data_IF_776560576057
#
_entry.id   IF_776560576057
#
_cell.length_a   1.000
_cell.length_b   1.000
_cell.length_c   1.000
_cell.angle_alpha   90.00
_cell.angle_beta   90.00
_cell.angle_gamma   90.00
#
_symmetry.space_group_name_H-M   'P 1'
#
loop_
_entity.id
_entity.type
_entity.pdbx_description
1 polymer ?
#
# COMPACT_ATOMS: atom_id res chain seq x y z
N UNK A 1 -12.44 -50.72 -0.18
CA UNK A 1 -12.32 -51.42 -1.54
C UNK A 1 -11.41 -50.83 -1.75
N UNK A 2 -10.62 -51.91 -2.40
CA UNK A 2 -9.05 -52.16 -2.92
C UNK A 2 -9.39 -51.98 -4.23
N UNK A 3 -8.97 -51.00 -4.75
CA UNK A 3 -9.01 -51.66 -6.30
C UNK A 3 -7.23 -51.57 -7.18
N UNK A 4 -7.49 -52.86 -7.60
CA UNK A 4 -6.15 -53.35 -8.34
C UNK A 4 -6.09 -52.86 -9.98
N UNK A 5 -5.18 -52.52 -10.25
CA UNK A 5 -4.52 -51.80 -11.28
C UNK A 5 -3.84 -53.04 -11.56
N UNK A 6 -3.92 -53.80 -12.79
CA UNK A 6 -3.22 -54.67 -13.38
C UNK A 6 -2.31 -53.93 -14.73
N UNK A 7 -1.09 -53.64 -13.94
CA UNK A 7 -0.32 -52.95 -15.36
C UNK A 7 0.47 -53.99 -15.65
N UNK A 8 -0.10 -54.16 -17.21
CA UNK A 8 0.58 -55.03 -18.31
C UNK A 8 1.45 -54.04 -19.27
N UNK A 9 3.11 -54.52 -18.60
CA UNK A 9 3.99 -53.63 -19.24
C UNK A 9 4.34 -54.61 -20.85
N UNK A 10 4.42 -53.98 -21.55
CA UNK A 10 4.66 -54.45 -22.47
C UNK A 10 5.66 -53.09 -23.27
N UNK A 11 7.13 -53.44 -22.74
CA UNK A 11 7.99 -52.91 -23.82
C UNK A 11 8.33 -53.23 -25.25
N UNK A 12 8.23 -52.36 -26.48
CA UNK A 12 8.64 -52.54 -28.01
C UNK A 12 9.12 -51.04 -28.00
N UNK A 13 10.44 -50.74 -27.80
CA UNK A 13 11.27 -49.43 -28.50
C UNK A 13 10.74 -48.72 -29.16
N UNK A 14 10.63 -47.33 -29.21
CA UNK A 14 10.92 -46.41 -30.46
C UNK A 14 9.40 -45.52 -31.14
N UNK A 15 8.91 -44.58 -30.49
CA UNK A 15 8.75 -43.26 -31.14
C UNK A 15 8.17 -42.02 -30.01
N UNK A 16 9.28 -41.28 -30.11
CA UNK A 16 9.14 -39.75 -29.13
C UNK A 16 7.59 -39.29 -29.70
N UNK A 17 6.62 -39.60 -28.96
CA UNK A 17 5.62 -38.62 -29.30
C UNK A 17 5.26 -37.54 -28.24
N UNK A 18 5.06 -36.88 -28.52
CA UNK A 18 5.46 -35.24 -27.87
C UNK A 18 3.99 -35.34 -27.29
N UNK A 19 3.88 -35.83 -25.38
CA UNK A 19 2.43 -35.02 -25.32
C UNK A 19 2.56 -33.48 -24.77
N UNK A 20 2.28 -32.84 -25.50
CA UNK A 20 1.48 -31.75 -25.05
C UNK A 20 0.61 -31.47 -24.10
N UNK A 21 0.52 -31.81 -22.95
CA UNK A 21 -0.47 -30.89 -21.81
C UNK A 21 -0.75 -29.58 -22.11
N UNK A 22 -1.39 -28.80 -22.97
CA UNK A 22 -2.10 -27.57 -22.52
C UNK A 22 -2.67 -27.45 -21.49
N UNK A 23 -2.35 -26.84 -20.18
CA UNK A 23 -3.20 -26.24 -19.25
C UNK A 23 -3.18 -25.00 -19.47
N UNK A 24 -4.67 -24.68 -20.34
CA UNK A 24 -5.31 -23.29 -20.75
C UNK A 24 -5.84 -22.73 -19.22
N UNK A 25 -6.22 -21.85 -19.05
CA UNK A 25 -6.39 -20.36 -17.82
C UNK A 25 -7.76 -20.81 -17.48
N UNK A 26 -7.87 -20.26 -16.20
CA UNK A 26 -9.13 -20.02 -15.28
C UNK A 26 -9.86 -18.86 -16.13
N UNK A 27 -11.26 -18.80 -16.52
CA UNK A 27 -11.59 -17.91 -16.51
C UNK A 27 -12.85 -18.06 -15.64
N UNK A 28 -12.94 -16.38 -14.28
CA UNK A 28 -13.90 -16.73 -13.57
C UNK A 28 -15.33 -16.07 -14.27
N UNK A 29 -15.91 -16.32 -14.25
CA UNK A 29 -17.28 -15.86 -14.58
C UNK A 29 -18.08 -15.75 -13.30
N UNK A 30 -18.27 -14.35 -13.13
CA UNK A 30 -18.93 -13.71 -12.03
C UNK A 30 -20.59 -13.35 -12.69
N UNK A 31 -21.43 -14.68 -13.19
CA UNK A 31 -22.82 -14.54 -13.01
C UNK A 31 -23.74 -14.51 -11.41
N UNK A 32 -24.14 -13.49 -11.99
CA UNK A 32 -24.90 -12.81 -10.53
C UNK A 32 -25.97 -13.94 -10.04
N UNK A 33 -25.88 -15.37 -10.10
CA UNK A 33 -26.52 -15.91 -9.29
C UNK A 33 -25.91 -16.58 -8.05
N UNK A 34 -26.74 -17.30 -6.81
CA UNK A 34 -26.47 -17.80 -5.53
C UNK A 34 -25.55 -18.43 -5.62
N UNK A 35 -24.46 -19.01 -6.53
CA UNK A 35 -24.03 -20.50 -6.57
C UNK A 35 -22.67 -20.03 -6.10
N UNK A 36 -22.56 -21.09 -5.18
CA UNK A 36 -20.75 -21.06 -4.47
C UNK A 36 -19.97 -20.74 -5.44
N UNK A 37 -18.63 -20.18 -5.20
CA UNK A 37 -17.53 -20.29 -6.14
C UNK A 37 -16.98 -21.49 -6.36
N UNK A 38 -16.85 -21.44 -7.86
CA UNK A 38 -16.60 -23.16 -8.22
C UNK A 38 -15.07 -22.75 -8.79
N UNK A 39 -14.12 -23.30 -9.05
CA UNK A 39 -12.83 -24.09 -9.89
C UNK A 39 -13.22 -24.89 -10.94
N UNK A 40 -13.07 -24.41 -12.20
CA UNK A 40 -13.64 -25.53 -13.36
C UNK A 40 -12.25 -25.50 -13.69
N UNK A 41 -11.92 -27.00 -13.96
CA UNK A 41 -10.31 -27.04 -14.81
C UNK A 41 -10.57 -28.12 -15.84
N UNK A 42 -10.50 -27.71 -17.26
CA UNK A 42 -10.73 -28.65 -18.06
C UNK A 42 -8.83 -29.47 -18.99
N UNK A 43 -8.85 -30.65 -18.83
CA UNK A 43 -7.77 -31.22 -19.16
C UNK A 43 -8.61 -32.16 -21.07
N UNK A 44 -7.55 -31.79 -21.84
CA UNK A 44 -7.86 -32.22 -22.85
C UNK A 44 -6.80 -33.10 -23.44
N UNK A 45 -6.41 -34.49 -23.78
CA UNK A 45 -5.65 -35.21 -24.07
C UNK A 45 -5.83 -35.30 -25.83
N UNK A 46 -4.97 -35.26 -26.79
CA UNK A 46 -5.59 -35.39 -27.70
C UNK A 46 -3.87 -36.35 -28.43
N UNK A 47 -4.46 -37.85 -29.03
CA UNK A 47 -3.90 -38.55 -29.49
C UNK A 47 -3.45 -38.71 -31.13
N UNK A 48 -2.60 -37.78 -32.22
CA UNK A 48 -3.12 -38.31 -33.30
C UNK A 48 -1.82 -39.53 -34.15
N UNK A 49 -2.13 -39.67 -34.96
CA UNK A 49 -1.28 -41.33 -35.52
C UNK A 49 -1.45 -41.39 -36.82
N UNK A 50 -0.95 -41.34 -38.13
CA UNK A 50 -1.05 -41.04 -39.21
C UNK A 50 -2.87 -41.20 -39.93
N UNK A 51 -3.27 -42.12 -39.92
CA UNK A 51 -4.90 -42.34 -39.86
C UNK A 51 -5.63 -42.45 -38.76
N UNK A 52 -5.22 -42.18 -37.48
CA UNK A 52 -6.37 -42.08 -36.11
C UNK A 52 -6.18 -40.99 -35.41
N UNK A 53 -7.27 -40.38 -35.21
CA UNK A 53 -7.99 -39.12 -34.28
C UNK A 53 -8.14 -39.39 -32.79
N UNK A 54 -7.57 -39.91 -32.10
CA UNK A 54 -8.76 -40.20 -30.48
C UNK A 54 -7.98 -38.76 -29.71
N UNK A 55 -9.29 -38.06 -29.22
CA UNK A 55 -9.28 -37.19 -27.92
C UNK A 55 -9.86 -37.53 -26.83
N UNK A 56 -9.45 -37.25 -25.58
CA UNK A 56 -10.08 -37.60 -24.36
C UNK A 56 -10.03 -36.19 -23.58
N UNK A 57 -11.39 -35.90 -23.31
CA UNK A 57 -11.60 -35.08 -22.31
C UNK A 57 -12.12 -35.01 -20.95
N UNK A 58 -11.43 -34.33 -20.30
CA UNK A 58 -11.71 -34.12 -18.51
C UNK A 58 -12.01 -32.95 -17.82
N UNK A 59 -12.58 -32.88 -17.54
CA UNK A 59 -13.52 -31.56 -16.62
C UNK A 59 -13.82 -32.25 -14.87
N UNK A 60 -13.30 -31.21 -14.25
CA UNK A 60 -12.74 -31.77 -12.52
C UNK A 60 -13.58 -30.01 -12.35
N UNK A 61 -14.82 -30.32 -11.48
CA UNK A 61 -15.30 -29.09 -10.72
C UNK A 61 -14.93 -28.89 -9.64
N UNK A 62 -14.64 -28.01 -8.59
CA UNK A 62 -14.27 -28.27 -7.49
C UNK A 62 -15.06 -26.79 -6.90
N UNK A 63 -15.54 -27.49 -5.60
CA UNK A 63 -16.38 -25.97 -4.58
C UNK A 63 -15.48 -25.25 -3.34
N UNK A 64 -15.02 -24.28 -3.96
CA UNK A 64 -13.83 -23.42 -3.17
C UNK A 64 -14.68 -23.16 -1.69
N UNK A 65 -13.85 -23.39 -0.61
CA UNK A 65 -14.37 -23.44 0.84
C UNK A 65 -13.34 -21.76 1.04
N UNK A 66 -14.35 -21.17 1.80
CA UNK A 66 -13.33 -20.28 2.32
C UNK A 66 -12.67 -18.59 1.80
N UNK A 67 -13.48 -18.62 0.44
CA UNK A 67 -13.40 -17.64 -0.12
C UNK A 67 -14.44 -16.64 0.05
N UNK A 68 -14.07 -15.17 0.27
CA UNK A 68 -15.25 -14.34 0.53
C UNK A 68 -15.96 -13.92 -0.68
N UNK A 69 -17.58 -14.50 -0.95
CA UNK A 69 -18.42 -13.63 -2.21
C UNK A 69 -17.98 -12.55 -1.76
N UNK A 70 -18.32 -11.70 -2.83
CA UNK A 70 -19.51 -10.59 -2.68
C UNK A 70 -20.26 -10.10 -2.22
N UNK A 71 -20.81 -11.13 -2.12
CA UNK A 71 -22.40 -10.80 -0.91
C UNK A 71 -21.67 -10.35 0.13
N UNK A 72 -20.61 -11.41 0.84
CA UNK A 72 -20.29 -11.31 2.49
C UNK A 72 -19.81 -10.07 2.41
N UNK A 73 -18.32 -9.49 1.42
CA UNK A 73 -18.11 -8.75 1.46
C UNK A 73 -18.95 -7.03 1.44
N UNK A 74 -19.86 -7.29 0.82
CA UNK A 74 -20.29 -6.49 0.68
C UNK A 74 -21.77 -6.62 2.07
N UNK A 75 -22.06 -7.00 2.17
CA UNK A 75 -22.88 -7.70 4.36
C UNK A 75 -21.69 -7.19 5.11
N UNK A 76 -20.45 -6.86 5.34
CA UNK A 76 -19.38 -7.08 6.24
C UNK A 76 -19.01 -5.01 5.88
N UNK A 77 -19.03 -4.20 4.30
CA UNK A 77 -18.91 -3.36 4.84
C UNK A 77 -20.08 -2.27 4.85
N UNK A 78 -21.63 -3.06 4.91
CA UNK A 78 -22.72 -2.25 5.25
C UNK A 78 -22.84 -2.19 6.98
N UNK A 79 -22.20 -3.82 7.57
CA UNK A 79 -22.47 -3.05 8.54
C UNK A 79 -21.42 -2.42 9.55
N UNK A 80 -19.98 -2.53 8.85
CA UNK A 80 -19.05 -1.35 9.01
C UNK A 80 -19.25 0.12 8.81
N UNK A 81 -19.86 0.42 7.98
CA UNK A 81 -20.68 1.55 8.07
C UNK A 81 -21.60 2.07 8.91
N UNK A 82 -22.60 1.22 8.73
CA UNK A 82 -23.56 1.42 10.35
C UNK A 82 -22.91 1.71 11.57
N UNK A 83 -21.76 1.34 11.94
CA UNK A 83 -21.08 1.38 13.13
C UNK A 83 -20.38 2.75 13.31
N UNK A 84 -19.75 3.05 11.59
CA UNK A 84 -19.25 3.93 11.75
C UNK A 84 -20.08 5.26 11.89
N UNK A 85 -21.06 5.37 11.33
CA UNK A 85 -22.65 6.39 11.61
C UNK A 85 -22.79 6.34 13.26
N UNK A 86 -23.13 5.33 13.57
CA UNK A 86 -23.36 5.22 15.55
C UNK A 86 -22.31 5.98 16.09
N UNK A 87 -20.75 5.82 15.73
CA UNK A 87 -19.70 6.05 16.40
C UNK A 87 -19.40 7.88 16.51
N UNK A 88 -20.02 8.48 15.15
CA UNK A 88 -19.92 9.75 14.66
C UNK A 88 -21.24 10.21 15.52
N UNK A 89 -22.50 9.61 15.53
CA UNK A 89 -23.14 10.19 15.89
C UNK A 89 -23.27 10.27 17.40
N UNK A 90 -22.55 9.65 18.19
CA UNK A 90 -22.09 9.50 19.89
C UNK A 90 -20.96 10.96 19.77
N UNK A 91 -20.40 11.04 18.99
CA UNK A 91 -19.23 11.95 18.62
C UNK A 91 -20.13 13.19 19.06
N UNK A 92 -21.28 13.52 17.67
CA UNK A 92 -22.15 15.00 17.61
C UNK A 92 -23.00 15.13 19.24
N UNK A 93 -23.24 13.92 19.82
CA UNK A 93 -23.73 14.33 20.95
C UNK A 93 -23.15 14.23 21.92
N UNK A 94 -22.19 14.25 21.91
CA UNK A 94 -21.04 14.99 22.79
C UNK A 94 -20.32 16.31 22.75
N UNK A 95 -21.02 17.13 21.88
CA UNK A 95 -20.31 18.58 21.37
C UNK A 95 -21.28 19.68 22.21
N UNK A 96 -22.01 18.87 23.32
CA UNK A 96 -23.16 20.38 24.01
C UNK A 96 -21.97 20.68 25.37
N UNK A 97 -21.43 19.07 25.87
CA UNK A 97 -20.37 19.69 26.74
C UNK A 97 -19.15 20.46 26.91
N UNK A 98 -19.10 21.20 25.50
CA UNK A 98 -18.00 21.93 25.34
C UNK A 98 -18.37 23.18 25.21
N UNK A 99 -20.27 23.31 24.58
CA UNK A 99 -20.58 24.90 24.87
C UNK A 99 -20.66 25.73 26.34
N UNK A 100 -20.98 24.27 27.25
CA UNK A 100 -21.42 24.90 28.67
C UNK A 100 -20.01 25.89 29.29
N UNK A 101 -18.74 25.85 28.95
CA UNK A 101 -17.64 26.53 29.38
C UNK A 101 -17.16 27.52 28.47
N UNK A 102 -18.33 28.61 28.89
CA UNK A 102 -18.17 29.92 28.36
C UNK A 102 -17.53 30.74 29.70
N UNK A 103 -16.47 30.96 28.89
CA UNK A 103 -15.63 32.06 29.71
C UNK A 103 -16.26 32.86 28.82
N UNK A 104 -15.98 33.94 30.25
CA UNK A 104 -16.47 35.47 29.79
C UNK A 104 -15.82 36.30 29.08
N UNK A 105 -16.06 36.68 27.30
CA UNK A 105 -15.07 37.51 26.23
C UNK A 105 -15.62 38.47 27.05
N UNK A 106 -14.52 39.36 27.67
CA UNK A 106 -14.07 40.91 27.63
C UNK A 106 -14.01 41.43 25.94
N UNK A 107 -14.91 42.35 25.99
CA UNK A 107 -15.05 43.49 24.80
C UNK A 107 -14.30 44.41 24.70
N UNK A 108 -12.71 44.26 24.23
CA UNK A 108 -11.70 45.04 24.19
C UNK A 108 -11.84 44.75 22.38
N UNK A 109 -12.27 45.26 21.41
CA UNK A 109 -11.75 45.13 20.14
C UNK A 109 -10.59 46.03 19.98
N UNK A 110 -9.42 44.24 19.85
CA UNK A 110 -8.17 45.16 18.93
C UNK A 110 -8.32 45.94 18.03
N UNK A 111 -7.76 47.68 18.11
CA UNK A 111 -7.43 47.70 16.88
C UNK A 111 -6.57 47.00 15.69
N UNK A 112 -7.42 46.98 14.19
CA UNK A 112 -6.21 46.71 13.21
C UNK A 112 -4.69 46.98 13.20
N UNK A 113 -3.93 46.11 13.75
CA UNK A 113 -2.42 46.58 13.30
C UNK A 113 -2.32 45.53 12.37
N UNK A 114 -1.55 45.65 11.28
CA UNK A 114 -0.81 44.90 10.22
C UNK A 114 -1.03 43.17 10.15
N UNK A 115 -1.64 42.37 9.70
CA UNK A 115 -0.89 41.32 9.20
C UNK A 115 -0.38 40.08 9.50
N UNK A 116 -1.25 39.83 10.29
CA UNK A 116 -1.11 37.92 10.77
C UNK A 116 -0.66 36.85 9.59
N UNK A 117 0.36 36.38 9.15
CA UNK A 117 0.22 35.58 8.13
C UNK A 117 -0.36 34.42 9.07
N UNK A 118 -1.33 34.12 7.91
CA UNK A 118 -1.92 32.91 8.15
C UNK A 118 -0.95 31.81 7.88
N UNK A 119 -0.75 31.32 9.08
CA UNK A 119 0.48 30.23 9.67
C UNK A 119 0.41 29.19 8.89
N UNK A 120 1.60 29.44 7.49
CA UNK A 120 2.21 28.27 7.10
C UNK A 120 2.31 27.12 7.38
N UNK A 121 1.34 25.93 8.27
CA UNK A 121 2.09 24.77 8.90
C UNK A 121 2.65 23.56 7.88
N UNK A 122 3.23 22.83 7.84
CA UNK A 122 3.72 21.73 7.13
C UNK A 122 2.77 20.54 7.43
N UNK A 123 2.00 20.21 8.25
CA UNK A 123 1.12 19.49 8.59
C UNK A 123 -0.13 20.14 7.79
N UNK A 124 -0.59 21.49 7.71
CA UNK A 124 -1.59 21.53 6.73
C UNK A 124 -1.30 21.46 5.29
N UNK A 125 -0.13 21.38 4.91
CA UNK A 125 0.83 21.59 4.07
C UNK A 125 0.54 19.75 3.22
N UNK A 126 0.87 18.78 3.85
CA UNK A 126 1.50 17.42 4.06
C UNK A 126 -0.61 16.93 3.87
N UNK A 127 -1.65 17.17 4.60
CA UNK A 127 -2.97 17.30 4.64
C UNK A 127 -3.66 17.52 3.05
N UNK A 128 -3.05 18.74 2.75
CA UNK A 128 -4.13 19.04 1.39
C UNK A 128 -3.26 18.47 0.24
N UNK A 129 -1.79 17.93 0.39
CA UNK A 129 -1.03 17.55 -0.61
C UNK A 129 -1.24 15.98 -0.55
N UNK A 130 -1.38 15.58 0.25
CA UNK A 130 -1.00 14.00 0.57
C UNK A 130 -1.76 13.26 -0.81
N UNK A 131 -1.30 12.28 -1.09
CA UNK A 131 -1.80 11.12 -2.44
C UNK A 131 -2.15 12.19 -4.00
N UNK A 132 -1.67 13.38 -3.99
CA UNK A 132 -2.16 14.21 -4.99
C UNK A 132 -1.25 13.81 -6.14
N UNK A 133 -1.82 14.06 -7.29
CA UNK A 133 -0.84 14.09 -8.52
C UNK A 133 -0.32 15.63 -8.93
N UNK A 134 1.00 15.88 -9.66
CA UNK A 134 1.25 17.22 -9.81
C UNK A 134 1.90 17.09 -11.06
N UNK A 135 1.46 18.08 -11.96
CA UNK A 135 2.32 18.00 -13.65
C UNK A 135 3.56 18.98 -12.96
N UNK A 136 4.54 18.50 -13.98
CA UNK A 136 5.95 19.29 -13.73
C UNK A 136 6.47 19.31 -15.30
N UNK A 137 7.75 19.62 -15.25
CA UNK A 137 7.96 19.80 -16.74
C UNK A 137 8.56 18.35 -17.11
N UNK A 138 8.79 17.56 -16.23
CA UNK A 138 9.44 16.56 -16.55
C UNK A 138 8.42 14.86 -16.67
N UNK A 139 7.17 15.26 -16.42
CA UNK A 139 6.14 14.83 -16.20
C UNK A 139 5.30 14.48 -15.13
N UNK A 140 4.45 13.62 -14.96
CA UNK A 140 3.48 13.63 -13.17
C UNK A 140 4.25 12.91 -12.76
N UNK A 141 4.27 13.38 -11.79
CA UNK A 141 4.48 12.98 -10.22
C UNK A 141 3.37 13.16 -9.30
N UNK A 142 2.89 12.07 -8.16
CA UNK A 142 2.59 11.19 -7.38
C UNK A 142 3.53 11.93 -6.13
N UNK A 143 2.64 12.58 -5.08
CA UNK A 143 2.76 13.06 -3.99
C UNK A 143 2.30 12.12 -3.08
N UNK A 144 3.01 11.84 -2.00
CA UNK A 144 2.71 10.96 -0.68
C UNK A 144 3.54 11.83 0.68
N UNK A 145 2.24 11.83 1.58
CA UNK A 145 3.14 12.90 3.03
C UNK A 145 3.14 11.64 4.43
N UNK A 146 4.13 11.28 4.52
CA UNK A 146 3.70 10.28 6.23
C UNK A 146 4.56 11.06 7.65
N UNK A 147 3.29 11.34 8.22
CA UNK A 147 4.19 12.25 9.64
C UNK A 147 4.23 10.51 10.67
N UNK A 148 5.55 10.72 10.54
CA UNK A 148 6.27 9.99 11.81
C UNK A 148 6.03 10.00 12.88
N UNK A 149 5.52 9.50 14.02
CA UNK A 149 5.22 9.47 15.63
C UNK A 149 6.79 8.98 15.95
N UNK A 150 6.68 9.84 17.55
CA UNK A 150 7.79 9.33 18.13
C UNK A 150 8.97 8.92 18.19
N UNK A 151 9.47 9.54 17.08
CA UNK A 151 10.94 9.79 16.20
C UNK A 151 12.05 9.73 17.06
N UNK A 152 12.36 10.48 18.38
CA UNK A 152 12.95 10.52 19.01
C UNK A 152 13.21 9.21 20.10
N UNK A 153 12.39 8.70 20.28
CA UNK A 153 12.34 7.67 20.71
C UNK A 153 12.75 6.22 19.55
N UNK A 154 12.54 6.42 18.66
CA UNK A 154 12.95 5.47 17.39
C UNK A 154 13.95 5.42 17.00
N UNK A 155 14.89 7.29 16.62
CA UNK A 155 15.87 7.33 16.52
C UNK A 155 16.83 6.43 17.78
N UNK A 156 16.76 7.22 18.73
CA UNK A 156 17.66 6.98 19.99
C UNK A 156 17.78 5.17 20.28
N UNK A 157 16.73 4.64 20.01
CA UNK A 157 16.69 3.55 21.11
C UNK A 157 15.95 2.09 19.93
N UNK A 158 15.40 2.44 19.01
CA UNK A 158 15.06 1.33 18.67
C UNK A 158 15.83 1.09 17.12
N UNK A 159 15.91 -0.34 16.90
CA UNK A 159 17.03 -1.08 15.77
C UNK A 159 16.09 -1.46 14.87
N UNK A 160 14.45 -1.50 15.02
CA UNK A 160 13.72 -2.33 13.94
C UNK A 160 13.08 -1.32 12.85
N UNK A 161 13.18 -1.69 12.09
CA UNK A 161 12.83 -0.73 10.75
C UNK A 161 10.96 -0.41 11.04
N UNK A 162 10.71 0.51 10.33
CA UNK A 162 9.38 0.98 10.78
C UNK A 162 8.61 1.59 9.10
N UNK A 163 7.77 0.80 9.00
CA UNK A 163 6.90 1.09 7.64
C UNK A 163 6.00 1.97 8.07
N UNK A 164 5.15 2.72 7.02
CA UNK A 164 4.35 3.55 6.51
C UNK A 164 3.03 2.88 6.25
N UNK A 165 2.31 3.62 5.99
CA UNK A 165 0.89 2.74 5.85
C UNK A 165 0.93 2.73 4.67
N UNK A 166 0.55 1.08 3.57
CA UNK A 166 0.77 0.99 2.39
C UNK A 166 0.19 1.99 1.60
N UNK A 167 0.40 2.63 0.27
CA UNK A 167 -0.70 2.93 -0.49
C UNK A 167 0.13 2.68 -2.16
N UNK A 168 -0.64 3.53 -3.19
CA UNK A 168 -1.11 3.08 -4.44
C UNK A 168 -0.73 4.09 -6.03
N UNK A 169 0.16 3.43 -6.33
CA UNK A 169 0.57 4.58 -7.56
C UNK A 169 0.44 2.99 -8.79
N UNK A 170 -0.32 3.47 -9.65
CA UNK A 170 -1.05 3.13 -10.87
C UNK A 170 -1.38 1.63 -10.21
N UNK A 171 -2.13 0.92 -9.33
CA UNK A 171 -2.36 0.01 -8.74
C UNK A 171 -1.21 -1.28 -8.27
N UNK A 172 0.11 -0.69 -7.81
CA UNK A 172 0.79 -1.07 -7.56
C UNK A 172 1.51 -0.55 -6.31
N UNK A 173 1.48 -1.38 -4.91
CA UNK A 173 1.72 -1.25 -3.70
C UNK A 173 2.42 -0.96 -3.37
N UNK A 174 3.01 0.35 -2.49
CA UNK A 174 4.05 1.17 -2.26
C UNK A 174 4.09 0.79 -0.77
N UNK A 175 5.24 0.91 0.02
CA UNK A 175 5.28 0.98 1.67
C UNK A 175 6.35 1.98 1.20
N UNK A 176 6.73 3.01 2.67
CA UNK A 176 7.94 3.37 3.05
C UNK A 176 8.51 3.07 4.15
N UNK A 177 9.90 2.89 4.19
CA UNK A 177 10.34 2.19 5.27
C UNK A 177 11.32 2.77 5.92
N UNK A 178 11.13 3.30 7.28
CA UNK A 178 12.63 3.88 8.12
C UNK A 178 13.16 2.51 8.76
N UNK A 179 14.79 2.62 8.16
CA UNK A 179 15.40 2.05 8.70
C UNK A 179 16.61 2.69 9.88
N UNK A 180 15.95 2.96 11.56
CA UNK A 180 16.92 3.76 12.17
C UNK A 180 18.23 3.17 12.54
N UNK A 181 19.10 3.71 12.56
CA UNK A 181 20.57 2.86 12.92
C UNK A 181 20.69 2.01 11.78
N UNK A 182 20.69 2.49 10.25
CA UNK A 182 20.97 1.54 9.63
C UNK A 182 22.39 0.77 9.68
N UNK A 183 22.64 -0.62 9.63
CA UNK A 183 23.76 -1.21 9.78
C UNK A 183 24.48 -0.47 10.99
N UNK A 184 23.67 -0.78 12.12
CA UNK A 184 24.62 -0.16 12.84
C UNK A 184 25.00 0.99 13.36
N UNK A 185 25.07 1.63 12.28
CA UNK A 185 25.71 3.43 12.45
C UNK A 185 25.01 4.68 12.50
N UNK A 186 25.38 5.57 12.87
CA UNK A 186 24.53 6.62 12.98
C UNK A 186 23.85 7.59 11.75
N UNK A 187 23.42 6.57 10.77
CA UNK A 187 22.89 7.01 9.77
C UNK A 187 21.19 6.39 9.92
N UNK A 188 19.89 7.36 9.58
CA UNK A 188 19.12 7.22 9.33
C UNK A 188 18.90 6.68 7.49
N UNK A 189 17.85 5.88 7.37
CA UNK A 189 17.67 5.09 6.31
C UNK A 189 16.27 5.01 5.45
N UNK A 190 15.85 5.41 4.66
CA UNK A 190 14.57 5.74 3.94
C UNK A 190 14.58 5.14 2.71
N UNK A 191 13.36 3.81 2.56
CA UNK A 191 13.53 3.03 1.79
C UNK A 191 12.63 3.04 0.62
N UNK A 192 11.91 2.90 -0.50
CA UNK A 192 10.40 2.94 -0.93
C UNK A 192 10.72 1.39 -1.18
N UNK A 193 9.78 0.87 -0.70
CA UNK A 193 9.67 -0.76 -1.10
C UNK A 193 8.13 -0.84 -2.08
N UNK A 194 8.21 -2.30 -2.95
CA UNK A 194 7.08 -2.62 -3.50
C UNK A 194 7.65 -4.20 -4.34
N UNK A 195 6.37 -4.81 -3.80
CA UNK A 195 6.83 -6.17 -4.62
C UNK A 195 7.27 -6.31 -5.89
N UNK A 196 6.34 -5.14 -6.86
CA UNK A 196 6.59 -5.36 -8.73
C UNK A 196 7.65 -4.59 -9.08
N UNK A 197 6.99 -3.39 -8.79
CA UNK A 197 8.49 -2.14 -9.45
C UNK A 197 8.32 -1.27 -8.24
N UNK A 198 10.23 -0.91 -8.26
CA UNK A 198 10.05 0.42 -7.31
C UNK A 198 10.29 1.34 -7.84
N UNK A 199 9.42 2.61 -8.33
CA UNK A 199 9.52 3.81 -8.97
C UNK A 199 10.54 4.61 -9.32
N UNK A 200 11.23 5.71 -10.30
CA UNK A 200 11.65 6.11 -9.57
C UNK A 200 11.38 7.72 -8.76
N UNK A 201 12.21 8.01 -7.53
CA UNK A 201 11.58 8.42 -6.43
C UNK A 201 12.37 9.47 -5.79
N UNK A 202 11.80 10.57 -5.09
CA UNK A 202 13.03 11.35 -4.21
C UNK A 202 11.86 11.69 -2.94
N UNK A 203 13.48 11.32 -1.60
CA UNK A 203 12.26 11.80 -0.98
C UNK A 203 12.72 12.77 0.27
N UNK A 204 12.09 13.40 0.55
CA UNK A 204 12.31 14.96 1.44
C UNK A 204 11.74 14.72 2.79
N UNK A 205 12.63 15.42 3.35
CA UNK A 205 12.07 15.29 4.81
C UNK A 205 11.92 17.16 5.08
N UNK A 206 11.02 17.62 5.78
CA UNK A 206 10.50 18.29 5.58
C UNK A 206 10.88 19.37 7.28
N UNK A 207 11.49 20.39 7.10
CA UNK A 207 11.36 21.85 7.72
C UNK A 207 10.36 22.09 8.00
N UNK A 208 9.69 22.06 9.89
CA UNK A 208 9.16 22.31 10.19
C UNK A 208 8.98 23.93 9.97
N UNK A 209 10.26 24.67 10.54
CA UNK A 209 9.60 26.08 10.48
C UNK A 209 10.25 26.86 9.18
N UNK A 210 11.19 26.05 8.81
CA UNK A 210 11.71 26.95 7.36
C UNK A 210 11.56 26.23 6.23
N UNK A 211 10.68 25.66 5.05
CA UNK A 211 10.73 25.24 3.90
C UNK A 211 11.99 25.67 3.01
N UNK A 212 13.11 26.14 2.97
CA UNK A 212 14.33 26.17 2.22
C UNK A 212 15.04 25.26 3.19
N UNK A 213 15.43 25.31 4.30
CA UNK A 213 15.90 24.30 4.84
C UNK A 213 15.72 22.53 5.05
N UNK A 214 14.29 22.17 3.80
CA UNK A 214 14.45 20.80 3.56
C UNK A 214 15.41 19.90 3.24
N UNK A 215 15.24 19.00 3.99
CA UNK A 215 16.44 17.89 3.39
C UNK A 215 15.55 16.60 2.34
N UNK A 216 16.77 17.11 0.93
CA UNK A 216 15.96 16.03 -0.10
C UNK A 216 16.84 14.78 -0.55
N UNK A 217 16.28 14.22 -0.81
CA UNK A 217 17.49 12.82 -1.81
C UNK A 217 18.12 12.89 -3.05
N UNK A 218 18.68 12.45 -3.76
CA UNK A 218 18.83 12.37 -5.24
C UNK A 218 17.78 11.63 -5.68
N UNK A 219 17.56 11.76 -7.17
CA UNK A 219 16.34 10.49 -7.57
C UNK A 219 17.01 9.37 -7.00
N UNK A 220 16.20 8.63 -6.44
CA UNK A 220 16.18 7.18 -5.48
C UNK A 220 15.59 6.04 -6.78
N UNK A 221 15.61 4.82 -6.57
CA UNK A 221 15.02 3.94 -7.73
C UNK A 221 15.80 2.35 -7.45
N UNK A 222 15.51 1.47 -8.71
CA UNK A 222 16.19 -0.32 -7.89
C UNK A 222 17.36 0.15 -7.67
N UNK A 223 18.19 1.06 -8.57
CA UNK A 223 19.73 1.16 -8.61
C UNK A 223 20.33 1.85 -7.51
N UNK A 224 19.71 2.63 -6.68
CA UNK A 224 20.27 3.48 -5.29
C UNK A 224 18.56 3.31 -4.77
N UNK A 225 18.48 2.21 -4.20
CA UNK A 225 17.52 2.17 -3.08
C UNK A 225 17.24 2.77 -1.96
N UNK A 226 18.35 3.38 -0.98
CA UNK A 226 18.42 3.92 0.00
C UNK A 226 18.49 5.71 -0.07
N UNK A 227 18.01 6.16 0.52
CA UNK A 227 18.36 7.66 0.86
C UNK A 227 18.83 7.48 3.03
N UNK A 228 20.03 7.91 3.20
CA UNK A 228 20.44 7.73 4.24
C UNK A 228 21.25 9.03 4.87
N UNK A 229 20.88 9.62 5.72
CA UNK A 229 21.19 10.35 6.50
C UNK A 229 21.55 10.52 7.91
N UNK A 230 22.39 11.61 8.08
CA UNK A 230 23.10 11.26 9.36
C UNK A 230 21.96 11.83 10.42
N UNK A 231 22.03 10.86 12.06
CA UNK A 231 20.76 11.13 12.83
C UNK A 231 21.11 12.89 13.35
N UNK A 232 22.13 13.06 13.47
CA UNK A 232 22.31 14.66 13.59
C UNK A 232 21.85 15.83 13.15
N UNK A 233 21.20 15.72 11.83
CA UNK A 233 20.41 16.29 10.65
C UNK A 233 19.59 15.95 10.66
N UNK A 234 18.92 15.91 11.41
CA UNK A 234 17.12 15.18 11.95
C UNK A 234 17.04 15.85 13.40
N UNK A 235 17.71 15.23 14.56
CA UNK A 235 17.56 15.49 15.68
C UNK A 235 17.79 16.92 16.27
N UNK A 236 17.51 17.70 15.21
CA UNK A 236 17.09 18.85 15.64
C UNK A 236 15.81 19.14 15.88
N UNK A 237 15.36 20.62 16.49
CA UNK A 237 14.32 21.11 16.98
C UNK A 237 13.53 21.57 15.24
N UNK A 238 14.38 21.64 14.49
CA UNK A 238 13.65 22.08 12.99
C UNK A 238 13.14 21.07 12.05
N UNK A 239 13.33 19.98 12.37
CA UNK A 239 12.45 18.75 11.47
C UNK A 239 11.84 18.18 12.11
N UNK A 240 12.13 18.29 13.55
CA UNK A 240 11.06 16.81 15.02
C UNK A 240 10.68 18.32 15.56
N UNK A 241 8.95 18.41 15.49
CA UNK A 241 7.96 19.14 16.20
C UNK A 241 6.96 18.15 17.03
N UNK A 242 7.10 18.40 18.50
CA UNK A 242 5.95 17.28 18.91
C UNK A 242 6.61 16.02 19.25
N UNK A 243 7.31 15.52 18.58
CA UNK A 243 8.05 14.46 18.75
C UNK A 243 8.01 13.46 17.51
N UNK A 244 7.48 14.02 16.40
CA UNK A 244 6.99 13.79 15.03
C UNK A 244 7.59 14.53 14.47
N UNK A 245 8.35 13.35 12.86
CA UNK A 245 8.75 14.42 11.66
C UNK A 245 7.70 13.84 10.19
N UNK A 246 8.04 14.89 9.38
CA UNK A 246 7.39 14.53 8.36
C UNK A 246 8.13 14.53 7.06
N UNK A 247 7.70 13.15 6.52
CA UNK A 247 8.21 12.96 5.29
C UNK A 247 7.79 12.84 4.11
N UNK A 248 8.10 13.38 3.44
CA UNK A 248 7.26 13.67 2.14
C UNK A 248 8.24 12.08 0.78
N UNK A 249 7.68 12.04 0.15
CA UNK A 249 7.77 11.16 -1.33
C UNK A 249 7.22 11.77 -2.29
N UNK A 250 7.92 11.90 -3.40
CA UNK A 250 7.63 12.02 -4.77
C UNK A 250 8.33 11.21 -5.59
N UNK A 251 6.77 10.72 -6.38
CA UNK A 251 7.17 9.66 -7.45
C UNK A 251 6.98 9.99 -8.51
N UNK A 252 7.49 9.30 -9.41
CA UNK A 252 7.65 9.73 -10.93
C UNK A 252 7.20 8.29 -11.62
N UNK A 253 5.63 8.76 -12.12
CA UNK A 253 5.60 7.77 -13.03
C UNK A 253 5.14 8.41 -14.47
N UNK A 254 5.16 7.56 -15.03
CA UNK A 254 4.94 8.10 -16.65
C UNK A 254 3.74 6.92 -17.31
#
# INVERSE_FOLDING_TARGET
MKFRLHLSIILLWGLVTTTNCMSNYTNVYIDGSPSSPEEIQHAICKIAIEDIEASANATIVRELKGVCTIKEVLARLAELEQRLIEEIRMIKESEPKLKSLQIPVSTNKPKLAEKSHVGYSRDLEAVQNNQTIHMTELGKCFLHFWKVYDIVNILNYSESSIDSAMFYVQGNPLIITIHPRHLGTQYLALELSSSSWVPAHRFVILNQNNPKGDLSSQILGTKIPLFRIHADRISTSDFITDGSLIIKAIISYY
#
